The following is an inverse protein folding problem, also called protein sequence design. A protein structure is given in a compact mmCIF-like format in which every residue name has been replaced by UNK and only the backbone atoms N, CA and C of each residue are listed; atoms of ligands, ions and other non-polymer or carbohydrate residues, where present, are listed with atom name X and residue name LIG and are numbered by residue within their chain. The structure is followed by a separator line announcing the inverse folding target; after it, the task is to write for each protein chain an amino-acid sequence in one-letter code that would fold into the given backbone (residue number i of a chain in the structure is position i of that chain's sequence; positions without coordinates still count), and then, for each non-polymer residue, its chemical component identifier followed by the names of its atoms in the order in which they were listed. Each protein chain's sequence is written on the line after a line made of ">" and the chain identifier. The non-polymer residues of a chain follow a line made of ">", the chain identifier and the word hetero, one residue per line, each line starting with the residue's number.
data_IF_689746184087
#
_entry.id   IF_689746184087
#
_cell.length_a   1.000
_cell.length_b   1.000
_cell.length_c   1.000
_cell.angle_alpha   90.00
_cell.angle_beta   90.00
_cell.angle_gamma   90.00
#
_symmetry.space_group_name_H-M   'P 1'
#
loop_
_entity.id
_entity.type
_entity.pdbx_description
1 polymer ?
#
# COMPACT_ATOMS: atom_id res chain seq x y z
N UNK A 1 14.05 9.11 8.96
CA UNK A 1 13.26 9.93 9.76
C UNK A 1 11.95 9.51 10.11
N UNK A 2 11.61 9.42 11.31
CA UNK A 2 10.52 8.52 11.59
C UNK A 2 9.15 9.71 11.64
N UNK A 3 8.91 10.13 10.55
CA UNK A 3 7.37 10.26 10.59
C UNK A 3 6.67 9.10 10.47
N UNK A 4 6.04 8.75 12.17
CA UNK A 4 5.18 7.39 11.50
C UNK A 4 3.44 8.03 11.59
N UNK A 5 3.37 8.06 9.99
CA UNK A 5 1.82 8.29 9.52
C UNK A 5 0.96 7.25 10.48
N UNK A 6 0.13 7.42 11.20
CA UNK A 6 -0.63 6.90 11.82
C UNK A 6 -1.93 7.12 10.89
N UNK A 7 -2.59 5.81 10.09
CA UNK A 7 -3.68 5.94 9.42
C UNK A 7 -5.10 5.64 10.55
N UNK A 8 -6.02 6.31 10.31
CA UNK A 8 -7.51 6.28 11.05
C UNK A 8 -8.50 5.96 10.21
N UNK A 9 -9.53 5.25 10.97
CA UNK A 9 -10.17 4.33 11.15
C UNK A 9 -10.06 3.04 9.99
N UNK A 10 -10.50 2.64 8.67
CA UNK A 10 -9.75 1.50 7.97
C UNK A 10 -8.82 1.75 6.78
N UNK A 11 -8.05 3.15 6.79
CA UNK A 11 -7.15 3.50 6.00
C UNK A 11 -5.75 2.41 6.02
N UNK A 12 -4.63 2.15 5.60
CA UNK A 12 -3.53 1.37 5.34
C UNK A 12 -2.90 2.24 4.52
N UNK A 13 -1.68 2.63 4.95
CA UNK A 13 -0.09 3.16 4.84
C UNK A 13 0.78 2.35 4.12
N UNK A 14 0.72 2.29 2.16
CA UNK A 14 1.22 1.39 1.91
C UNK A 14 2.90 1.68 1.15
N UNK A 15 3.90 1.41 1.27
CA UNK A 15 5.11 1.73 0.68
C UNK A 15 5.04 0.86 -0.75
N UNK A 16 4.95 2.20 -1.46
CA UNK A 16 5.29 1.39 -3.07
C UNK A 16 6.62 0.46 -3.45
N UNK A 17 6.35 -0.84 -3.96
CA UNK A 17 7.48 -1.50 -4.23
C UNK A 17 7.87 -0.52 -5.58
N UNK A 18 9.38 -0.55 -5.82
CA UNK A 18 10.24 0.13 -7.19
C UNK A 18 9.29 -0.70 -8.30
N UNK A 19 9.01 -0.14 -9.06
CA UNK A 19 8.99 -0.76 -10.52
C UNK A 19 9.92 -1.29 -10.98
N UNK A 20 10.01 -2.30 -11.77
CA UNK A 20 11.09 -3.22 -12.52
C UNK A 20 12.10 -2.24 -13.56
N UNK A 21 13.00 -1.43 -13.67
CA UNK A 21 13.57 -0.47 -14.40
C UNK A 21 13.98 -0.70 -15.56
N UNK A 22 14.24 -2.37 -15.51
CA UNK A 22 15.04 -3.04 -16.68
C UNK A 22 13.97 -4.35 -16.80
N UNK A 23 13.48 -4.77 -18.50
CA UNK A 23 12.97 -6.20 -18.53
C UNK A 23 14.38 -7.13 -18.33
N UNK A 24 13.97 -8.61 -18.18
CA UNK A 24 14.48 -9.84 -18.19
C UNK A 24 15.84 -9.71 -19.75
N UNK A 25 15.19 -8.66 -20.66
CA UNK A 25 15.83 -8.40 -22.18
C UNK A 25 16.74 -7.72 -21.89
N UNK A 26 17.22 -6.85 -20.83
CA UNK A 26 17.90 -5.50 -20.91
C UNK A 26 17.14 -4.39 -21.10
N UNK A 27 15.90 -4.22 -21.34
CA UNK A 27 15.73 -2.82 -22.44
C UNK A 27 14.80 -2.18 -20.84
N UNK A 28 15.60 -0.90 -20.80
CA UNK A 28 15.42 -0.34 -19.86
C UNK A 28 14.05 0.59 -20.68
N UNK A 29 12.95 0.78 -19.36
CA UNK A 29 11.91 1.18 -19.78
C UNK A 29 11.42 2.51 -19.26
N UNK A 30 11.32 3.75 -20.65
CA UNK A 30 11.28 5.07 -19.73
C UNK A 30 10.38 5.33 -18.82
N UNK A 31 10.61 6.47 -17.90
CA UNK A 31 10.10 6.36 -16.74
C UNK A 31 8.46 6.87 -17.08
N UNK A 32 8.36 7.31 -17.82
CA UNK A 32 6.93 7.83 -18.75
C UNK A 32 5.79 6.97 -19.16
N UNK A 33 6.21 5.36 -19.73
CA UNK A 33 5.73 4.17 -19.84
C UNK A 33 5.83 2.95 -18.42
N UNK A 34 5.95 3.69 -17.55
CA UNK A 34 5.75 2.69 -16.35
C UNK A 34 4.90 3.01 -15.79
N UNK A 35 4.18 1.85 -15.38
CA UNK A 35 2.57 1.75 -14.98
C UNK A 35 2.76 1.69 -13.33
N UNK A 36 2.45 2.41 -12.56
CA UNK A 36 2.73 2.79 -11.19
C UNK A 36 2.21 1.66 -10.50
N UNK A 37 3.21 0.98 -10.04
CA UNK A 37 3.18 -0.05 -9.69
C UNK A 37 2.02 -0.71 -8.59
N UNK A 38 1.04 -1.21 -8.61
CA UNK A 38 -0.26 -1.91 -7.91
C UNK A 38 0.69 -2.53 -6.70
N UNK A 39 1.51 -2.96 -6.79
CA UNK A 39 2.19 -3.36 -5.14
C UNK A 39 2.42 -2.71 -4.59
N UNK A 40 2.42 -2.95 -2.89
CA UNK A 40 3.65 -2.16 -2.17
C UNK A 40 3.33 -3.59 -0.69
N UNK A 41 4.03 -2.94 -0.15
CA UNK A 41 4.67 -3.29 1.50
C UNK A 41 3.41 -2.17 2.63
N UNK A 42 2.99 -2.71 3.74
CA UNK A 42 1.79 -2.34 4.42
C UNK A 42 3.04 -1.74 5.58
N UNK A 43 2.86 -0.46 5.84
CA UNK A 43 3.91 0.34 6.69
C UNK A 43 3.25 0.20 7.74
N UNK A 44 1.81 0.90 7.63
CA UNK A 44 1.08 1.18 9.20
C UNK A 44 -0.40 0.86 8.40
N UNK A 45 -1.38 0.15 9.57
CA UNK A 45 -2.65 0.02 9.44
C UNK A 45 -3.29 1.15 10.50
N UNK A 46 -4.87 0.77 10.14
CA UNK A 46 -5.48 1.80 10.65
C UNK A 46 -6.36 1.42 11.78
N UNK A 47 -6.80 1.73 12.99
CA UNK A 47 -7.17 0.55 14.17
C UNK A 47 -8.80 0.24 13.91
N UNK A 48 -9.35 0.34 12.41
CA UNK A 48 -10.43 -0.10 11.72
C UNK A 48 -11.40 0.75 11.79
N UNK A 49 -12.51 0.38 10.98
CA UNK A 49 -13.88 1.25 11.26
C UNK A 49 -14.51 0.70 12.13
N UNK A 50 -15.52 1.51 12.59
CA UNK A 50 -16.49 1.42 14.12
C UNK A 50 -17.71 1.23 12.98
N UNK A 51 -17.83 0.12 13.45
CA UNK A 51 -19.20 -0.44 13.29
C UNK A 51 -20.83 0.98 13.93
N UNK A 52 -22.03 0.10 13.43
CA UNK A 52 -23.29 1.17 14.06
C UNK A 52 -23.38 0.90 15.67
N UNK A 53 -22.50 -0.07 16.26
CA UNK A 53 -22.87 -0.28 17.37
C UNK A 53 -21.48 0.29 18.41
N UNK A 54 -20.73 0.92 17.80
CA UNK A 54 -19.67 0.97 18.32
C UNK A 54 -18.26 -0.08 18.38
N UNK A 55 -18.40 -1.12 17.75
CA UNK A 55 -17.43 -1.97 18.02
C UNK A 55 -16.59 -1.48 16.63
N UNK A 56 -15.10 -2.10 16.47
CA UNK A 56 -13.99 -1.67 15.50
C UNK A 56 -14.59 -2.90 14.80
N UNK A 57 -14.35 -3.14 13.56
CA UNK A 57 -14.36 -4.25 12.33
C UNK A 57 -12.80 -3.83 12.33
N UNK A 58 -11.89 -5.19 12.48
CA UNK A 58 -10.57 -6.05 12.09
C UNK A 58 -10.61 -5.08 10.56
N UNK A 59 -8.99 -4.99 10.45
CA UNK A 59 -8.58 -4.34 9.02
C UNK A 59 -7.95 -6.01 8.78
N UNK A 60 -8.17 -6.84 7.83
CA UNK A 60 -7.48 -7.90 7.25
C UNK A 60 -6.20 -8.10 6.51
N UNK A 61 -5.73 -6.83 7.08
CA UNK A 61 -3.88 -6.89 6.85
C UNK A 61 -3.11 -6.55 7.48
N UNK A 62 -1.83 -6.50 7.53
CA UNK A 62 -0.78 -6.31 8.97
C UNK A 62 0.34 -5.61 7.99
N UNK A 63 1.01 -4.90 9.19
CA UNK A 63 2.36 -4.75 8.77
C UNK A 63 2.98 -5.33 8.07
N UNK A 64 3.75 -4.91 7.34
CA UNK A 64 4.72 -6.52 6.90
C UNK A 64 4.40 -6.89 5.43
N UNK A 65 2.80 -7.32 5.43
CA UNK A 65 2.29 -7.62 4.31
C UNK A 65 2.31 -7.23 3.14
N UNK A 66 2.70 -7.35 1.82
CA UNK A 66 2.83 -7.20 0.34
C UNK A 66 1.25 -7.76 -0.11
N UNK A 67 0.69 -6.20 -0.65
CA UNK A 67 -0.19 -6.17 -0.89
C UNK A 67 -0.52 -5.27 -2.52
N UNK A 68 -1.74 -6.03 -3.37
CA UNK A 68 -2.04 -5.81 -4.19
C UNK A 68 -3.03 -4.29 -4.40
N UNK A 69 -2.70 -3.27 -4.66
CA UNK A 69 -3.94 -2.11 -3.96
C UNK A 69 -4.30 -1.50 -5.58
N UNK A 70 -5.60 -1.35 -5.68
CA UNK A 70 -6.15 -0.30 -6.91
C UNK A 70 -5.34 0.84 -6.48
N UNK A 71 -5.17 1.54 -7.70
CA UNK A 71 -4.41 2.75 -7.91
C UNK A 71 -5.64 3.90 -7.60
N UNK A 72 -6.85 3.31 -7.65
CA UNK A 72 -8.17 4.22 -7.58
C UNK A 72 -8.61 3.69 -6.18
N UNK A 73 -8.69 4.56 -4.94
CA UNK A 73 -9.25 4.08 -3.45
C UNK A 73 -10.35 5.20 -3.45
#
# INVERSE_FOLDING_TARGET
>A
MSVSIKPLEDRIVIRQVEAETTTASGLVIPDTAKEKPQEGEVVAVGPGRVDDNGNRVPVDVAVGDRVLYSKYG
#
